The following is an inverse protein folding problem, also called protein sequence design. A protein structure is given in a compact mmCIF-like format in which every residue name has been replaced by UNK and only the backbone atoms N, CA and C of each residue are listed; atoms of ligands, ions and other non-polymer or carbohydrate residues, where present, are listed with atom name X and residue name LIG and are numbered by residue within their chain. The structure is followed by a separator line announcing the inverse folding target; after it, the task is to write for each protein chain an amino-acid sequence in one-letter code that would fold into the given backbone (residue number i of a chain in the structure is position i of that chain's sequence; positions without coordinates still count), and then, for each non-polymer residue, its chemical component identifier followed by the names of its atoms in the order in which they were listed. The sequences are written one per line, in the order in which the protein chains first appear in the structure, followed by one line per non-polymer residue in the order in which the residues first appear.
data_IF_265627846825
#
_entry.id   IF_265627846825
#
_cell.length_a   1.000
_cell.length_b   1.000
_cell.length_c   1.000
_cell.angle_alpha   90.00
_cell.angle_beta   90.00
_cell.angle_gamma   90.00
#
_symmetry.space_group_name_H-M   'P 1'
#
loop_
_entity.id
_entity.type
_entity.pdbx_description
1 polymer ?
#
# COMPACT_ATOMS: atom_id res chain seq x y z
N UNK A 1 -13.24 5.39 17.97
CA UNK A 1 -12.75 5.70 16.72
C UNK A 1 -12.67 4.43 15.81
N UNK A 2 -12.93 4.58 14.66
CA UNK A 2 -13.20 3.03 13.90
C UNK A 2 -12.25 2.80 13.60
N UNK A 3 -12.00 1.72 13.27
CA UNK A 3 -10.35 0.57 13.38
C UNK A 3 -9.80 0.74 12.18
N UNK A 4 -9.00 1.24 11.62
CA UNK A 4 -8.05 1.20 10.38
C UNK A 4 -9.11 0.35 9.28
N UNK A 5 -8.42 -0.85 9.74
CA UNK A 5 -8.45 -2.29 8.73
C UNK A 5 -9.70 -2.35 8.37
N UNK A 6 -10.83 -1.96 9.61
CA UNK A 6 -12.29 -2.00 9.14
C UNK A 6 -12.91 -1.01 8.15
N UNK A 7 -12.56 -0.02 8.32
CA UNK A 7 -12.82 1.02 7.28
C UNK A 7 -12.05 0.78 6.02
N UNK A 8 -11.03 0.22 5.84
CA UNK A 8 -10.52 -0.62 4.64
C UNK A 8 -11.49 -1.46 3.69
N UNK A 9 -11.60 -2.13 5.08
CA UNK A 9 -12.42 -3.79 4.44
C UNK A 9 -13.92 -2.98 4.08
N UNK A 10 -14.44 -1.89 4.51
CA UNK A 10 -15.91 -1.40 4.48
C UNK A 10 -15.79 -1.27 2.81
N UNK A 11 -14.60 -0.26 2.79
CA UNK A 11 -14.71 0.35 1.17
C UNK A 11 -14.17 -0.94 0.34
N UNK A 12 -13.60 -1.77 0.22
CA UNK A 12 -13.29 -2.90 -0.41
C UNK A 12 -14.61 -3.64 -0.60
N UNK A 13 -15.57 -3.90 0.65
CA UNK A 13 -16.91 -4.68 0.75
C UNK A 13 -18.11 -3.49 -0.42
N UNK A 14 -18.07 -2.39 -0.06
CA UNK A 14 -18.71 -1.38 -0.95
C UNK A 14 -18.56 -1.53 -2.34
N UNK A 15 -17.15 -0.94 -2.91
CA UNK A 15 -16.89 -1.15 -3.95
C UNK A 15 -16.40 -2.86 -4.64
N UNK A 16 -17.23 -3.97 -4.11
CA UNK A 16 -16.31 -4.90 -4.60
C UNK A 16 -14.91 -5.16 -4.86
N UNK A 17 -13.92 -4.34 -4.74
CA UNK A 17 -12.95 -4.68 -5.05
C UNK A 17 -11.48 -4.57 -4.16
N UNK A 18 -10.74 -5.86 -4.17
CA UNK A 18 -9.76 -5.55 -3.60
C UNK A 18 -8.52 -5.25 -3.91
N UNK A 19 -8.51 -4.14 -4.91
CA UNK A 19 -7.27 -3.89 -5.35
C UNK A 19 -7.11 -1.97 -4.50
N UNK A 20 -5.34 -1.85 -4.53
CA UNK A 20 -5.02 -0.61 -4.49
C UNK A 20 -3.97 -0.19 -5.11
N UNK A 21 -4.44 1.07 -6.12
CA UNK A 21 -3.37 1.56 -7.01
C UNK A 21 -2.19 2.06 -6.15
N UNK A 22 -0.95 1.90 -6.62
CA UNK A 22 0.50 2.60 -6.46
C UNK A 22 0.52 4.06 -6.47
N UNK A 23 0.65 5.29 -6.28
CA UNK A 23 0.73 6.12 -6.92
C UNK A 23 2.78 6.33 -7.00
N UNK A 24 3.06 5.73 -7.62
CA UNK A 24 4.90 5.80 -7.80
C UNK A 24 5.39 5.96 -9.31
N UNK A 25 5.24 7.66 -9.49
CA UNK A 25 5.60 8.87 -10.95
C UNK A 25 6.85 8.85 -10.46
N UNK A 26 7.03 8.90 -12.01
CA UNK A 26 8.61 9.32 -12.19
C UNK A 26 8.17 10.51 -13.79
N UNK A 27 9.25 11.23 -13.90
CA UNK A 27 9.10 12.24 -15.02
C UNK A 27 8.68 11.26 -16.48
N UNK A 28 9.33 10.31 -16.47
CA UNK A 28 9.32 9.69 -17.54
C UNK A 28 8.22 8.57 -17.93
N UNK A 29 7.19 8.64 -16.56
CA UNK A 29 6.07 7.73 -17.05
C UNK A 29 5.29 8.78 -17.34
N UNK A 30 4.94 9.97 -17.24
CA UNK A 30 4.05 11.35 -17.39
C UNK A 30 3.85 11.16 -18.79
N UNK A 31 2.49 11.53 -19.34
CA UNK A 31 2.26 11.60 -20.73
C UNK A 31 2.67 12.77 -21.78
N UNK A 32 3.05 12.97 -22.37
CA UNK A 32 3.26 14.04 -23.13
C UNK A 32 2.45 15.60 -23.06
N UNK A 33 0.98 15.34 -22.91
CA UNK A 33 0.14 16.20 -23.10
C UNK A 33 0.01 16.84 -21.32
N UNK A 34 0.57 16.30 -20.59
CA UNK A 34 0.82 16.67 -19.04
C UNK A 34 2.61 17.28 -19.16
N UNK A 35 3.27 16.43 -19.23
CA UNK A 35 4.76 17.00 -19.61
C UNK A 35 5.06 18.87 -20.01
N UNK A 36 4.31 18.60 -21.22
CA UNK A 36 4.50 20.07 -22.30
C UNK A 36 3.97 21.35 -21.53
N UNK A 37 2.86 20.77 -20.42
CA UNK A 37 1.95 22.11 -19.76
C UNK A 37 2.81 22.98 -18.28
N UNK A 38 4.20 22.35 -18.42
CA UNK A 38 4.98 22.26 -16.73
C UNK A 38 6.29 22.64 -17.80
N UNK A 39 6.88 23.92 -16.82
CA UNK A 39 8.76 24.33 -17.16
C UNK A 39 9.27 22.77 -16.82
N UNK A 40 10.43 22.82 -17.17
CA UNK A 40 11.53 21.45 -17.29
C UNK A 40 12.76 21.93 -15.90
N UNK A 41 11.81 22.29 -14.73
CA UNK A 41 12.58 22.35 -13.59
C UNK A 41 12.17 21.72 -12.23
N UNK A 42 12.98 21.53 -11.53
CA UNK A 42 12.15 20.74 -10.48
C UNK A 42 10.81 21.03 -10.20
N UNK A 43 10.53 22.50 -9.90
CA UNK A 43 9.08 22.56 -9.38
C UNK A 43 8.34 22.23 -10.69
N UNK A 44 8.34 22.54 -11.92
CA UNK A 44 7.58 22.04 -12.73
C UNK A 44 7.62 20.92 -13.31
N UNK A 45 8.60 19.96 -12.66
CA UNK A 45 8.33 18.69 -12.59
C UNK A 45 7.29 17.86 -11.74
N UNK A 46 7.28 18.46 -10.17
CA UNK A 46 6.26 18.48 -9.50
C UNK A 46 5.17 18.49 -9.36
N UNK A 47 4.63 20.09 -9.79
CA UNK A 47 3.25 20.00 -10.64
C UNK A 47 2.88 19.40 -11.66
N UNK A 48 3.60 18.80 -12.69
CA UNK A 48 3.58 17.82 -13.98
C UNK A 48 3.31 16.28 -12.87
N UNK A 49 3.60 16.13 -12.03
CA UNK A 49 3.16 14.96 -11.37
C UNK A 49 2.24 14.94 -10.71
N UNK A 50 1.68 16.49 -9.76
CA UNK A 50 0.64 16.64 -8.88
C UNK A 50 -0.64 16.38 -9.85
N UNK A 51 -0.38 16.94 -11.38
CA UNK A 51 -1.38 16.96 -11.92
C UNK A 51 -1.94 15.32 -12.31
N UNK A 52 -0.56 14.51 -12.77
CA UNK A 52 -0.87 13.25 -13.29
C UNK A 52 -1.46 12.31 -12.14
N UNK A 53 -1.19 12.82 -10.64
CA UNK A 53 -1.69 11.76 -9.67
C UNK A 53 -3.16 12.53 -9.72
N UNK A 54 -3.43 13.48 -9.53
CA UNK A 54 -4.80 14.11 -9.35
C UNK A 54 -5.87 13.40 -10.39
N UNK A 55 -5.33 13.41 -11.73
CA UNK A 55 -6.47 12.42 -12.74
C UNK A 55 -6.35 11.11 -12.48
N UNK A 56 -5.57 10.74 -12.51
CA UNK A 56 -5.59 9.14 -11.85
C UNK A 56 -6.24 9.00 -10.68
N UNK A 57 -6.65 9.93 -9.40
CA UNK A 57 -7.36 9.37 -8.75
C UNK A 57 -8.68 9.69 -8.84
N UNK A 58 -9.18 10.83 -9.65
CA UNK A 58 -10.28 11.34 -9.77
C UNK A 58 -10.64 10.02 -11.25
N UNK A 59 -9.93 9.58 -11.43
CA UNK A 59 -10.53 8.34 -12.67
C UNK A 59 -11.03 7.42 -11.96
N UNK A 60 -10.26 6.49 -10.31
CA UNK A 60 -10.32 5.74 -9.83
C UNK A 60 -11.12 5.34 -8.81
N UNK A 61 -11.94 7.24 -8.32
CA UNK A 61 -11.91 7.34 -6.49
C UNK A 61 -13.25 6.63 -6.30
N UNK A 62 -14.10 5.72 -7.56
CA UNK A 62 -15.27 5.38 -7.09
C UNK A 62 -14.99 3.93 -7.52
N UNK A 63 -14.14 3.37 -7.86
CA UNK A 63 -13.92 1.94 -8.31
C UNK A 63 -12.82 1.36 -7.19
N UNK A 64 -11.75 1.69 -6.57
CA UNK A 64 -10.59 1.52 -6.16
C UNK A 64 -10.52 1.83 -4.71
N UNK A 65 -10.82 1.08 -3.10
CA UNK A 65 -10.83 1.89 -2.54
C UNK A 65 -9.70 2.16 -1.77
N UNK A 66 -8.22 2.14 -2.13
CA UNK A 66 -7.21 2.89 -1.47
C UNK A 66 -6.18 2.93 -2.39
N UNK A 67 -5.49 4.03 -2.54
CA UNK A 67 -4.10 4.45 -3.12
C UNK A 67 -3.26 4.32 -2.08
N UNK A 68 -2.32 3.80 -2.87
CA UNK A 68 -0.70 3.44 -2.10
C UNK A 68 0.42 4.03 -2.23
N UNK A 69 0.93 5.00 -1.81
CA UNK A 69 1.94 6.11 -1.93
C UNK A 69 3.07 5.61 -1.45
N UNK A 70 4.29 5.39 -2.17
CA UNK A 70 5.50 5.38 -2.31
C UNK A 70 6.52 6.65 -2.16
N UNK A 71 7.15 6.85 -0.97
CA UNK A 71 7.33 7.97 -0.91
C UNK A 71 8.33 8.15 -1.13
N UNK A 72 9.26 7.32 -1.84
CA UNK A 72 11.11 7.09 -2.13
C UNK A 72 10.91 8.40 -3.72
N UNK A 73 9.54 8.10 -4.36
CA UNK A 73 9.35 8.75 -5.52
C UNK A 73 9.26 9.93 -5.23
N UNK A 74 8.94 10.59 -4.22
CA UNK A 74 8.50 12.08 -4.14
C UNK A 74 10.04 12.30 -2.81
N UNK A 75 10.65 12.12 -1.93
CA UNK A 75 11.81 12.00 -1.54
C UNK A 75 12.82 12.22 -2.94
N UNK A 76 12.92 11.76 -3.58
CA UNK A 76 14.35 12.07 -4.63
C UNK A 76 13.94 13.42 -5.38
N UNK A 77 12.93 13.68 -5.06
CA UNK A 77 12.37 15.54 -5.78
C UNK A 77 13.03 16.66 -4.79
N UNK A 78 13.92 16.22 -3.35
CA UNK A 78 13.58 17.18 -2.10
C UNK A 78 12.49 17.79 -1.62
N UNK A 79 12.62 18.82 -1.05
CA UNK A 79 11.63 19.94 -0.91
C UNK A 79 10.35 19.76 -1.44
N UNK A 80 10.57 20.43 -3.22
CA UNK A 80 9.20 20.08 -3.71
C UNK A 80 8.67 19.15 -3.74
N UNK A 81 9.49 17.50 -4.08
CA UNK A 81 8.77 15.86 -3.82
C UNK A 81 8.06 16.33 -2.26
N UNK A 82 8.66 16.25 -1.66
CA UNK A 82 8.07 16.40 -0.26
C UNK A 82 6.68 17.09 0.04
N UNK A 83 6.60 18.74 -0.62
CA UNK A 83 5.42 18.68 -0.83
C UNK A 83 4.31 18.25 -1.67
N UNK A 84 5.01 17.83 -2.83
CA UNK A 84 4.09 17.17 -3.56
C UNK A 84 3.46 15.99 -3.09
N UNK A 85 3.98 14.62 -2.29
CA UNK A 85 3.81 13.88 -1.71
C UNK A 85 2.58 14.43 -0.06
N UNK A 86 2.61 15.47 0.36
CA UNK A 86 1.81 15.94 1.12
C UNK A 86 0.31 16.05 0.38
N UNK A 87 0.51 16.86 -0.44
CA UNK A 87 -0.81 17.26 -1.23
C UNK A 87 -1.02 16.55 -2.24
N UNK A 88 -0.47 15.14 -2.38
CA UNK A 88 -0.74 13.93 -2.88
C UNK A 88 -1.79 13.41 -1.90
N UNK A 89 -1.13 13.26 -1.34
CA UNK A 89 -1.97 12.52 0.62
C UNK A 89 -3.51 13.37 0.91
N UNK A 90 -3.00 14.10 1.17
CA UNK A 90 -4.33 15.28 1.09
C UNK A 90 -5.13 15.30 0.08
N UNK A 91 -5.06 15.09 -1.41
CA UNK A 91 -6.17 15.16 -1.95
C UNK A 91 -6.50 13.75 -2.62
N UNK A 92 -6.07 12.76 -2.08
CA UNK A 92 -6.54 11.04 -1.65
C UNK A 92 -7.38 11.15 -0.95
N UNK A 93 -7.02 11.64 0.75
CA UNK A 93 -8.39 11.57 1.23
C UNK A 93 -9.34 12.36 0.99
N UNK A 94 -9.36 13.53 0.53
CA UNK A 94 -10.46 14.93 0.50
C UNK A 94 -11.52 14.04 -0.90
N UNK A 95 -10.87 13.07 -1.74
CA UNK A 95 -11.19 12.13 -2.23
C UNK A 95 -12.05 11.09 -1.64
N UNK A 96 -12.02 10.67 -0.46
CA UNK A 96 -12.46 9.68 0.38
C UNK A 96 -11.91 8.46 0.16
N UNK A 97 -10.01 8.39 -0.47
CA UNK A 97 -10.04 7.25 -0.91
C UNK A 97 -8.97 6.69 0.72
N UNK A 98 -8.64 5.18 1.48
CA UNK A 98 -7.64 5.22 1.78
C UNK A 98 -6.30 5.29 1.69
N UNK A 99 -5.66 6.03 2.42
CA UNK A 99 -4.21 6.51 2.48
C UNK A 99 -2.84 5.18 2.75
N UNK A 100 -2.14 4.39 2.14
CA UNK A 100 -1.61 3.65 2.28
C UNK A 100 0.33 4.60 1.65
N UNK A 101 1.21 4.63 3.09
CA UNK A 101 2.48 5.28 2.78
C UNK A 101 3.24 4.03 2.80
N UNK A 102 3.81 4.05 1.41
CA UNK A 102 4.77 2.59 1.35
C UNK A 102 6.38 3.27 1.71
N UNK A 103 6.43 3.91 3.07
CA UNK A 103 7.71 4.16 3.77
C UNK A 103 8.65 3.15 4.12
N UNK A 104 8.32 2.02 4.92
CA UNK A 104 9.26 0.92 5.62
C UNK A 104 9.74 1.62 6.57
N UNK A 105 8.90 2.71 6.79
CA UNK A 105 10.31 2.77 8.31
C UNK A 105 10.42 1.83 9.55
N UNK A 106 11.32 2.14 10.09
CA UNK A 106 11.87 1.70 11.23
C UNK A 106 13.28 2.12 11.83
N UNK A 107 12.50 2.47 13.15
CA UNK A 107 13.99 2.73 14.02
C UNK A 107 13.47 2.41 15.75
N UNK A 108 14.00 2.63 16.75
CA UNK A 108 13.80 2.18 17.99
C UNK A 108 13.46 3.57 18.65
N UNK A 109 12.63 2.92 19.84
CA UNK A 109 12.55 4.08 20.96
C UNK A 109 11.99 5.84 20.23
N UNK A 110 12.70 6.41 20.58
CA UNK A 110 12.10 8.38 20.16
C UNK A 110 12.13 8.34 18.55
N UNK A 111 13.02 8.14 18.23
CA UNK A 111 13.37 7.98 16.72
C UNK A 111 12.02 7.25 16.25
N UNK A 112 11.80 5.84 16.41
CA UNK A 112 10.59 5.49 16.04
C UNK A 112 9.35 5.81 15.85
N UNK A 113 9.25 6.76 17.42
CA UNK A 113 7.92 7.44 17.71
C UNK A 113 8.26 8.55 17.18
N UNK A 114 8.82 9.13 16.35
CA UNK A 114 8.58 10.52 15.65
C UNK A 114 8.50 10.23 14.28
N UNK A 115 8.93 9.02 13.58
CA UNK A 115 8.57 8.87 12.32
C UNK A 115 6.82 8.17 12.64
N UNK A 116 6.61 7.60 13.55
CA UNK A 116 4.97 7.78 14.11
C UNK A 116 4.07 8.65 14.02
N UNK A 117 4.43 9.95 14.36
CA UNK A 117 4.46 11.40 15.07
C UNK A 117 3.73 11.58 13.64
N UNK A 118 4.49 12.15 12.72
CA UNK A 118 4.87 12.21 11.28
C UNK A 118 3.78 12.10 10.38
N UNK A 119 3.17 10.34 10.59
CA UNK A 119 2.51 9.50 9.57
C UNK A 119 1.03 9.08 10.31
N UNK A 120 1.00 8.93 11.53
CA UNK A 120 0.43 8.22 11.94
C UNK A 120 -0.43 8.67 13.12
N UNK A 121 0.31 9.59 14.13
CA UNK A 121 0.43 10.23 15.27
C UNK A 121 -0.13 11.87 15.55
N UNK A 122 0.26 12.52 15.87
CA UNK A 122 0.93 13.82 16.14
C UNK A 122 2.24 14.32 16.77
N UNK A 123 2.37 15.46 15.77
CA UNK A 123 3.72 16.05 16.83
C UNK A 123 3.50 17.25 17.58
N UNK A 124 4.14 17.19 18.95
CA UNK A 124 4.04 18.02 19.41
C UNK A 124 4.60 19.24 19.52
N UNK A 125 4.40 20.35 19.51
CA UNK A 125 4.79 21.26 19.50
C UNK A 125 5.11 22.55 20.85
N UNK A 126 5.38 22.28 21.88
CA UNK A 126 4.90 22.91 23.08
C UNK A 126 3.33 22.57 23.63
N UNK A 127 2.53 23.14 23.31
CA UNK A 127 0.85 23.07 24.13
C UNK A 127 -0.29 22.10 22.48
N UNK A 128 0.76 22.49 22.00
CA UNK A 128 0.17 21.88 20.20
C UNK A 128 0.04 20.72 19.59
N UNK A 129 -0.74 20.41 18.82
CA UNK A 129 -0.35 18.44 19.16
C UNK A 129 -0.98 18.95 17.56
N UNK A 130 -0.48 18.41 16.49
CA UNK A 130 -0.36 18.43 15.05
C UNK A 130 -0.21 17.22 14.57
N UNK A 131 -1.44 17.07 13.47
CA UNK A 131 -1.22 16.10 12.36
C UNK A 131 -0.43 16.70 11.34
N UNK A 132 0.56 15.52 10.69
CA UNK A 132 1.42 16.49 9.77
C UNK A 132 0.85 15.60 8.68
N UNK A 133 1.18 14.40 7.92
CA UNK A 133 0.64 13.57 6.97
C UNK A 133 -0.72 12.75 7.00
N UNK A 134 -1.37 12.36 8.26
CA UNK A 134 -2.69 11.87 8.43
C UNK A 134 -2.88 11.16 7.73
N UNK A 135 -2.32 10.19 7.36
CA UNK A 135 -2.29 8.55 6.65
C UNK A 135 -2.89 7.82 7.30
N UNK A 136 -3.57 6.84 6.55
CA UNK A 136 -4.47 5.46 6.96
C UNK A 136 -3.48 4.49 7.79
N UNK A 137 -2.74 4.72 6.75
CA UNK A 137 -1.64 3.21 6.75
C UNK A 137 0.12 3.38 6.63
N UNK A 138 0.68 2.61 7.27
CA UNK A 138 2.03 2.54 7.15
C UNK A 138 2.78 1.82 7.22
N UNK A 139 3.68 1.42 5.75
CA UNK A 139 4.90 0.12 5.71
C UNK A 139 5.41 0.07 6.62
N UNK A 140 6.09 -0.64 7.77
CA UNK A 140 7.28 -0.67 8.61
C UNK A 140 7.94 -2.37 8.48
N UNK A 141 9.22 -1.75 9.17
CA UNK A 141 10.21 -2.77 8.89
C UNK A 141 10.27 -2.89 10.48
N UNK A 142 10.50 -4.72 10.72
CA UNK A 142 10.12 -5.28 11.65
C UNK A 142 11.65 -5.77 12.24
N UNK A 143 13.01 -5.37 11.66
CA UNK A 143 14.26 -6.00 11.56
C UNK A 143 14.54 -5.64 13.27
N UNK A 144 14.61 -4.81 13.50
CA UNK A 144 14.96 -4.36 14.85
C UNK A 144 14.24 -4.79 15.98
N UNK A 145 12.79 -5.81 15.96
CA UNK A 145 12.06 -6.47 16.96
C UNK A 145 10.39 -5.53 17.21
N UNK A 146 10.04 -6.00 18.17
CA UNK A 146 9.06 -5.24 18.74
C UNK A 146 9.38 -3.62 19.06
N UNK A 147 10.37 -3.45 19.61
CA UNK A 147 10.71 -1.92 19.86
C UNK A 147 10.46 -1.15 18.85
N UNK A 148 11.15 -1.44 17.65
CA UNK A 148 10.42 -0.81 16.00
C UNK A 148 9.44 -0.70 15.67
N UNK A 149 8.53 -1.29 16.00
CA UNK A 149 6.83 -1.60 15.45
C UNK A 149 6.05 -1.40 16.75
N UNK A 150 6.24 -1.36 18.24
CA UNK A 150 5.47 -0.74 19.28
C UNK A 150 4.97 0.57 19.13
N UNK A 151 6.07 1.77 18.62
CA UNK A 151 5.34 3.16 19.01
C UNK A 151 4.45 3.33 17.35
N UNK A 152 4.49 2.35 16.34
CA UNK A 152 3.62 2.63 15.60
C UNK A 152 2.25 2.06 16.07
N UNK A 153 2.45 0.87 16.20
CA UNK A 153 0.96 -0.10 17.11
C UNK A 153 0.02 0.93 18.19
N UNK A 154 1.06 1.69 18.90
CA UNK A 154 0.56 2.52 20.09
C UNK A 154 -0.15 4.00 19.43
N UNK A 155 -0.13 4.49 18.30
CA UNK A 155 -0.23 5.36 17.52
C UNK A 155 -1.70 4.62 17.19
N UNK A 156 -1.50 3.63 16.36
CA UNK A 156 -3.13 3.00 15.64
C UNK A 156 -4.01 2.70 16.42
N UNK A 157 -3.20 2.36 18.05
CA UNK A 157 -4.43 2.21 18.63
C UNK A 157 -4.63 3.56 18.99
N UNK A 158 -4.34 4.58 19.38
CA UNK A 158 -4.51 6.08 20.10
C UNK A 158 -5.48 6.65 18.81
N UNK A 159 -5.28 6.50 17.74
CA UNK A 159 -5.36 7.51 16.50
C UNK A 159 -6.29 6.69 15.42
N UNK A 160 -6.77 5.41 15.72
CA UNK A 160 -7.21 4.25 14.77
C UNK A 160 -6.57 4.34 13.55
N UNK A 161 -5.49 4.25 13.65
CA UNK A 161 -4.17 4.38 12.09
C UNK A 161 -4.58 2.69 11.53
N UNK A 162 -3.25 2.24 10.83
CA UNK A 162 -2.86 0.87 10.92
C UNK A 162 -1.71 0.81 10.18
N UNK A 163 -0.58 -0.36 10.20
CA UNK A 163 0.42 -0.70 9.61
C UNK A 163 0.53 -1.67 8.98
N UNK A 164 1.35 -1.79 7.84
CA UNK A 164 1.78 -2.85 7.08
C UNK A 164 3.00 -3.32 7.62
N UNK A 165 3.37 -4.45 8.29
CA UNK A 165 4.61 -5.18 8.56
C UNK A 165 5.10 -5.43 7.33
N UNK A 166 7.03 -5.62 7.06
CA UNK A 166 7.32 -6.44 6.45
C UNK A 166 7.76 -7.65 6.77
N UNK A 167 7.02 -8.94 6.39
CA UNK A 167 7.42 -10.01 6.30
C UNK A 167 7.82 -10.69 4.96
N UNK A 168 7.29 -11.11 4.01
CA UNK A 168 7.64 -11.04 2.65
C UNK A 168 7.59 -10.87 1.58
N UNK A 169 9.11 -10.06 1.56
CA UNK A 169 9.04 -9.14 0.00
C UNK A 169 8.66 -10.13 -1.54
N UNK A 170 8.49 -9.15 -2.45
CA UNK A 170 8.47 -9.49 -3.66
C UNK A 170 9.96 -10.13 -4.68
N UNK A 171 10.76 -9.21 -4.06
CA UNK A 171 12.42 -8.91 -5.00
C UNK A 171 12.82 -10.18 -5.09
N UNK A 172 13.65 -10.36 -6.01
CA UNK A 172 14.46 -11.94 -5.96
C UNK A 172 15.44 -12.57 -5.37
N UNK A 173 16.14 -10.87 -4.51
CA UNK A 173 17.02 -11.13 -3.36
C UNK A 173 16.33 -11.35 -1.87
N UNK A 174 15.48 -11.22 -1.72
CA UNK A 174 14.41 -11.68 -0.52
C UNK A 174 14.95 -13.17 0.37
N UNK A 175 15.21 -13.91 -0.47
CA UNK A 175 15.84 -15.31 -0.23
C UNK A 175 17.00 -15.47 0.49
N UNK A 176 17.51 -14.58 0.34
CA UNK A 176 18.66 -14.39 1.12
C UNK A 176 18.94 -14.39 2.58
N UNK A 177 18.13 -13.33 3.09
CA UNK A 177 17.05 -13.19 4.85
C UNK A 177 16.70 -14.04 5.00
N UNK A 178 15.37 -13.70 4.43
CA UNK A 178 13.55 -13.73 4.51
C UNK A 178 14.02 -15.82 4.22
N UNK A 179 14.19 -16.01 3.78
CA UNK A 179 13.77 -18.21 3.33
C UNK A 179 15.33 -18.94 4.88
N UNK A 180 15.83 -17.80 5.50
CA UNK A 180 16.99 -18.51 6.07
C UNK A 180 15.94 -19.09 6.89
N UNK A 181 16.83 -20.71 7.40
CA UNK A 181 16.07 -21.19 8.83
C UNK A 181 16.34 -20.90 10.15
N UNK A 182 15.65 -20.80 11.41
CA UNK A 182 15.95 -20.53 12.50
C UNK A 182 16.01 -22.12 13.17
N UNK A 183 16.61 -21.73 14.70
CA UNK A 183 16.48 -23.11 15.35
C UNK A 183 14.94 -23.89 15.41
N UNK A 184 14.91 -24.76 15.25
CA UNK A 184 13.40 -26.05 14.78
C UNK A 184 13.27 -25.56 13.39
N UNK A 185 13.84 -25.16 12.66
CA UNK A 185 14.18 -25.49 10.85
C UNK A 185 12.49 -24.21 10.51
N UNK A 186 12.01 -23.18 11.02
CA UNK A 186 11.26 -22.37 10.98
C UNK A 186 11.74 -21.77 9.99
N UNK A 187 11.43 -21.10 8.92
CA UNK A 187 12.13 -19.84 8.17
C UNK A 187 11.59 -18.24 8.79
N UNK A 188 12.39 -17.50 8.60
CA UNK A 188 12.28 -16.23 9.32
C UNK A 188 11.01 -15.32 8.91
N UNK A 189 11.36 -15.65 7.70
CA UNK A 189 9.52 -15.02 7.20
C UNK A 189 8.57 -15.34 8.08
N UNK A 190 8.64 -17.08 8.48
CA UNK A 190 7.62 -17.54 9.42
C UNK A 190 7.05 -16.76 10.68
N UNK A 191 8.40 -16.89 11.09
CA UNK A 191 8.52 -16.39 12.19
C UNK A 191 7.90 -14.86 12.58
N UNK A 192 8.68 -14.24 11.63
CA UNK A 192 8.13 -13.12 11.83
C UNK A 192 6.54 -12.38 11.78
N UNK A 193 6.08 -13.48 10.80
CA UNK A 193 4.28 -13.53 10.55
C UNK A 193 3.97 -13.92 11.67
N UNK A 194 3.92 -14.84 12.40
CA UNK A 194 3.98 -15.27 13.60
C UNK A 194 4.02 -14.05 14.92
N UNK A 195 5.14 -13.35 14.77
CA UNK A 195 5.17 -12.11 15.85
C UNK A 195 4.26 -11.27 15.14
N UNK A 196 4.29 -10.61 14.17
CA UNK A 196 2.80 -9.66 13.52
C UNK A 196 1.62 -10.19 13.95
N UNK A 197 1.47 -11.68 13.95
CA UNK A 197 -0.18 -11.94 14.10
C UNK A 197 -0.56 -11.45 16.04
N UNK A 198 1.10 -11.90 16.57
CA UNK A 198 0.85 -11.63 17.66
C UNK A 198 0.77 -9.94 18.40
N UNK A 199 1.64 -9.41 17.91
CA UNK A 199 1.49 -7.74 18.00
C UNK A 199 0.18 -7.19 17.78
N UNK A 200 -0.47 -8.22 16.78
CA UNK A 200 -1.85 -7.25 16.43
C UNK A 200 -3.02 -7.68 16.94
N UNK A 201 -2.99 -8.70 17.57
CA UNK A 201 -4.13 -9.36 19.23
C UNK A 201 -5.14 -8.35 19.09
N UNK A 202 -4.50 -7.05 19.93
CA UNK A 202 -5.50 -6.15 20.75
C UNK A 202 -5.65 -5.18 19.66
N UNK A 203 -6.07 -5.37 18.47
CA UNK A 203 -6.01 -4.33 17.51
C UNK A 203 -7.05 -5.19 16.19
N UNK A 204 -7.15 -5.99 16.71
CA UNK A 204 -8.30 -6.75 15.66
C UNK A 204 -9.93 -6.23 15.61
N UNK A 205 -9.85 -5.53 14.44
CA UNK A 205 -11.73 -5.06 14.24
C UNK A 205 -12.96 -6.21 14.45
N UNK A 206 -14.22 -5.77 14.06
CA UNK A 206 -15.37 -6.23 13.39
C UNK A 206 -15.56 -7.55 12.82
N UNK A 207 -14.20 -7.50 11.36
CA UNK A 207 -14.01 -8.69 11.02
C UNK A 207 -13.52 -9.60 10.60
N UNK A 208 -12.38 -9.27 12.44
CA UNK A 208 -11.85 -10.26 12.51
C UNK A 208 -10.17 -10.48 12.52
N UNK A 209 -10.17 -8.92 11.20
CA UNK A 209 -8.44 -8.65 10.76
C UNK A 209 -7.86 -7.75 11.48
N UNK A 210 -6.54 -7.29 11.54
CA UNK A 210 -5.85 -6.40 12.98
C UNK A 210 -5.14 -5.23 11.94
N UNK A 211 -5.04 -4.26 12.27
CA UNK A 211 -4.53 -2.72 11.82
C UNK A 211 -2.92 -2.78 11.95
N UNK A 212 -2.67 -4.16 12.53
CA UNK A 212 -1.31 -4.57 12.69
C UNK A 212 -1.49 -5.88 11.40
N UNK A 213 -1.24 -5.33 10.19
CA UNK A 213 -1.01 -5.58 9.25
C UNK A 213 0.36 -6.51 8.29
N UNK A 214 -0.02 -6.64 7.40
CA UNK A 214 1.69 -7.04 6.63
C UNK A 214 1.44 -6.83 5.30
N UNK A 215 3.14 -6.69 4.41
CA UNK A 215 3.60 -7.09 2.87
C UNK A 215 3.71 -8.26 2.79
N UNK A 216 2.92 -9.01 2.24
CA UNK A 216 3.48 -10.25 1.45
C UNK A 216 3.35 -10.58 0.12
N UNK A 217 4.51 -10.56 -0.48
CA UNK A 217 4.67 -10.53 -2.01
C UNK A 217 3.63 -11.55 -2.53
N UNK A 218 3.40 -11.66 -3.79
CA UNK A 218 2.37 -12.10 -4.58
C UNK A 218 3.26 -13.45 -5.41
N UNK A 219 4.46 -13.01 -5.39
CA UNK A 219 5.37 -14.23 -6.29
C UNK A 219 5.34 -15.42 -6.12
N UNK A 220 5.27 -15.73 -4.74
CA UNK A 220 5.91 -16.58 -3.99
C UNK A 220 4.48 -17.82 -3.59
N UNK A 221 3.59 -18.81 -4.34
CA UNK A 221 2.33 -19.07 -3.86
C UNK A 221 2.88 -19.72 -2.98
N UNK A 222 3.21 -20.34 -2.69
CA UNK A 222 3.82 -21.60 -1.19
C UNK A 222 3.95 -21.12 0.21
N UNK A 223 4.87 -19.81 -0.11
CA UNK A 223 5.45 -19.10 0.82
C UNK A 223 4.06 -18.39 1.53
N UNK A 224 3.10 -17.69 0.75
CA UNK A 224 1.84 -16.76 0.72
C UNK A 224 0.88 -18.00 1.66
N UNK A 225 0.57 -19.11 1.02
CA UNK A 225 -0.29 -20.49 2.15
C UNK A 225 0.34 -20.51 3.13
N UNK A 226 1.43 -20.63 3.09
CA UNK A 226 2.20 -20.82 4.69
C UNK A 226 1.76 -19.42 5.66
N UNK A 227 2.37 -18.51 5.16
CA UNK A 227 1.68 -17.29 5.92
C UNK A 227 0.86 -17.45 6.31
N UNK A 228 -0.07 -17.16 5.59
CA UNK A 228 -1.74 -17.35 6.14
C UNK A 228 -2.44 -18.36 6.71
N UNK A 229 -1.82 -19.32 6.88
CA UNK A 229 -1.66 -20.34 7.81
C UNK A 229 -1.18 -20.05 9.32
N UNK A 230 -0.21 -19.46 9.38
CA UNK A 230 0.37 -18.63 10.70
C UNK A 230 -0.25 -17.43 11.36
N UNK A 231 -0.93 -16.31 10.40
CA UNK A 231 -1.30 -15.14 10.29
C UNK A 231 -2.74 -14.86 9.81
N UNK A 232 -3.78 -15.77 10.42
CA UNK A 232 -5.21 -15.88 10.58
C UNK A 232 -5.74 -14.50 10.72
N UNK A 233 -5.33 -13.84 11.43
CA UNK A 233 -6.28 -12.45 11.44
C UNK A 233 -5.33 -10.91 11.04
N UNK A 234 -4.26 -11.55 10.21
CA UNK A 234 -3.41 -10.48 9.77
C UNK A 234 -3.85 -10.38 8.65
N UNK A 235 -4.27 -8.85 7.86
CA UNK A 235 -4.76 -8.36 6.47
C UNK A 235 -3.46 -8.08 5.54
N UNK A 236 -3.44 -8.39 4.68
CA UNK A 236 -2.18 -8.47 3.58
C UNK A 236 -2.25 -7.26 2.71
N UNK A 237 -1.03 -6.84 2.16
CA UNK A 237 -1.36 -5.88 1.47
C UNK A 237 -0.10 -6.79 0.50
N UNK A 238 -0.68 -7.29 -0.82
CA UNK A 238 0.32 -7.55 -1.93
C UNK A 238 0.44 -7.12 -2.94
N UNK A 239 2.33 -7.05 -2.82
CA UNK A 239 2.41 -6.23 -4.37
C UNK A 239 2.93 -7.38 -5.09
N UNK A 240 3.04 -7.35 -6.47
CA UNK A 240 3.88 -8.36 -7.35
C UNK A 240 2.84 -8.96 -8.46
N UNK A 241 1.12 -8.23 -8.09
CA UNK A 241 0.03 -8.66 -9.20
C UNK A 241 0.69 -8.10 -10.98
N UNK A 242 0.15 -9.26 -11.47
CA UNK A 242 0.48 -8.80 -13.15
C UNK A 242 2.24 -8.52 -13.61
N UNK A 243 2.81 -7.50 -13.02
CA UNK A 243 4.20 -6.38 -13.69
C UNK A 243 5.25 -7.10 -13.12
N UNK A 244 5.28 -7.85 -12.52
CA UNK A 244 6.12 -8.76 -11.47
C UNK A 244 5.57 -10.41 -11.14
N UNK A 245 4.21 -10.97 -12.53
CA UNK A 245 4.91 -12.02 -12.61
C UNK A 245 3.50 -12.98 -11.50
N UNK A 246 2.92 -11.87 -11.03
CA UNK A 246 1.47 -12.84 -9.34
C UNK A 246 0.30 -13.00 -10.71
N UNK A 247 0.03 -13.86 -10.64
CA UNK A 247 -1.43 -14.27 -11.02
C UNK A 247 -2.32 -14.02 -9.95
N UNK A 248 -3.59 -13.74 -10.63
CA UNK A 248 -4.72 -13.69 -10.04
C UNK A 248 -5.29 -14.91 -9.28
N UNK A 249 -5.03 -16.45 -9.25
CA UNK A 249 -5.12 -17.42 -8.73
C UNK A 249 -4.11 -18.11 -7.99
N UNK A 250 -2.86 -17.59 -8.18
CA UNK A 250 -2.21 -17.90 -6.76
C UNK A 250 -1.83 -16.56 -5.74
N UNK A 251 -2.73 -15.54 -5.84
CA UNK A 251 -3.18 -14.27 -4.90
C UNK A 251 -4.41 -14.89 -4.20
N UNK A 252 -5.27 -15.31 -5.00
CA UNK A 252 -6.57 -15.64 -4.46
C UNK A 252 -6.41 -16.39 -3.22
N UNK A 253 -5.07 -17.02 -2.93
CA UNK A 253 -4.85 -17.77 -1.74
C UNK A 253 -4.59 -17.49 -0.78
N UNK A 254 -4.41 -16.17 -0.26
CA UNK A 254 -4.35 -15.08 1.08
C UNK A 254 -5.61 -14.94 1.21
N UNK A 255 -6.58 -14.92 0.32
CA UNK A 255 -7.65 -14.63 1.20
C UNK A 255 -8.68 -15.81 1.56
N UNK A 256 -9.45 -15.50 2.55
CA UNK A 256 -10.49 -16.49 2.87
C UNK A 256 -11.54 -16.72 2.44
N UNK A 257 -12.35 -17.14 3.09
CA UNK A 257 -13.80 -18.06 2.47
C UNK A 257 -14.84 -16.94 2.12
N UNK A 258 -14.48 -15.46 2.73
CA UNK A 258 -15.56 -14.88 2.43
C UNK A 258 -15.01 -13.72 1.73
N UNK A 259 -13.89 -13.81 1.36
CA UNK A 259 -13.35 -13.52 0.28
C UNK A 259 -12.35 -11.97 0.98
N UNK A 260 -11.79 -11.81 1.83
CA UNK A 260 -11.46 -10.74 2.69
C UNK A 260 -9.70 -11.71 3.13
N UNK A 261 -9.29 -10.92 4.04
CA UNK A 261 -8.09 -10.98 3.95
C UNK A 261 -6.44 -10.64 3.11
N UNK A 262 -6.87 -9.10 2.20
CA UNK A 262 -6.12 -8.94 1.61
C UNK A 262 -6.28 -7.57 0.64
N UNK A 263 -5.21 -6.55 0.12
CA UNK A 263 -5.60 -5.67 -0.82
C UNK A 263 -3.83 -6.19 -1.71
N UNK A 264 -4.60 -5.99 -2.78
CA UNK A 264 -3.14 -6.30 -3.90
C UNK A 264 -3.08 -4.76 -4.71
N UNK A 265 -2.26 -4.71 -4.36
CA UNK A 265 -1.34 -3.36 -5.16
C UNK A 265 -0.35 -3.93 -6.53
N UNK A 266 -1.11 -2.72 -7.42
CA UNK A 266 -0.70 -2.54 -9.06
C UNK A 266 -0.26 -1.49 -8.87
N UNK A 267 1.10 -0.97 -9.56
CA UNK A 267 1.21 0.20 -9.91
C UNK A 267 2.00 0.94 -11.42
N UNK A 268 2.62 0.27 -11.94
CA UNK A 268 3.00 0.82 -13.20
C UNK A 268 1.75 0.33 -14.30
N UNK A 269 1.45 -0.76 -13.98
CA UNK A 269 0.25 -1.29 -14.72
C UNK A 269 -1.32 -0.76 -14.76
N UNK A 270 -1.41 0.42 -13.67
CA UNK A 270 -2.31 1.08 -13.73
C UNK A 270 -1.99 2.35 -13.92
N UNK A 271 -0.93 2.89 -13.49
CA UNK A 271 -0.73 4.40 -13.94
C UNK A 271 0.10 4.74 -15.58
N UNK A 272 0.88 3.67 -15.98
CA UNK A 272 0.55 3.88 -17.04
C UNK A 272 -0.05 2.81 -17.99
N UNK A 273 -1.40 2.42 -17.88
CA UNK A 273 -1.99 1.05 -18.58
C UNK A 273 -2.20 1.74 -20.39
N UNK A 274 -2.21 3.25 -20.61
CA UNK A 274 -2.39 3.61 -21.93
C UNK A 274 -1.22 3.19 -22.84
N UNK A 275 0.11 2.60 -21.94
CA UNK A 275 0.90 2.31 -22.76
C UNK A 275 1.34 0.56 -23.38
N UNK A 276 0.30 0.10 -22.30
CA UNK A 276 0.31 -1.22 -22.67
C UNK A 276 -0.52 -1.62 -23.56
N UNK A 277 -0.03 -3.17 -23.97
CA UNK A 277 -0.63 -3.52 -24.90
C UNK A 277 -2.19 -4.11 -25.55
N UNK A 278 -2.51 -4.23 -24.11
CA UNK A 278 -4.14 -4.45 -24.45
C UNK A 278 -4.49 -3.19 -24.15
N UNK A 279 -4.20 -1.36 -24.23
CA UNK A 279 -4.92 -0.66 -24.02
C UNK A 279 -4.44 0.33 -24.84
N UNK A 280 -2.97 0.51 -25.11
CA UNK A 280 -2.21 1.31 -26.32
C UNK A 280 -2.88 1.35 -27.59
N UNK A 281 -3.91 0.47 -28.23
CA UNK A 281 -4.73 0.60 -29.15
C UNK A 281 -5.74 1.49 -29.58
N UNK A 282 -6.82 1.19 -27.70
CA UNK A 282 -7.88 1.98 -27.50
C UNK A 282 -8.13 3.21 -27.55
N UNK A 283 -6.71 3.58 -26.24
CA UNK A 283 -6.76 4.84 -25.89
C UNK A 283 -5.76 5.37 -26.71
N UNK A 284 -5.65 6.67 -26.40
CA UNK A 284 -4.19 7.93 -27.00
C UNK A 284 -3.89 8.26 -25.37
N UNK A 285 -2.93 9.02 -25.84
CA UNK A 285 -1.80 9.24 -24.79
C UNK A 285 -2.36 10.41 -23.52
N UNK A 286 -3.48 11.24 -24.45
CA UNK A 286 -4.48 11.77 -23.44
C UNK A 286 -5.37 11.19 -22.58
N UNK A 287 -5.77 10.02 -22.97
CA UNK A 287 -6.98 9.64 -21.96
C UNK A 287 -6.39 8.49 -21.38
N UNK A 288 -4.84 8.73 -20.55
CA UNK A 288 -4.29 7.93 -20.05
C UNK A 288 -5.06 7.69 -18.73
N UNK A 289 -5.86 8.28 -17.96
CA UNK A 289 -6.64 8.20 -16.74
C UNK A 289 -7.90 7.52 -17.30
N UNK A 290 -8.83 7.28 -18.81
CA UNK A 290 -9.45 6.26 -19.37
C UNK A 290 -8.94 4.73 -19.16
N UNK A 291 -7.77 4.88 -19.54
CA UNK A 291 -6.69 3.79 -19.71
C UNK A 291 -7.20 3.08 -18.55
N UNK A 292 -6.76 3.91 -17.65
CA UNK A 292 -6.53 3.52 -15.88
C UNK A 292 -7.49 3.17 -15.99
N UNK A 293 -8.65 3.56 -15.63
CA UNK A 293 -9.69 3.13 -14.85
C UNK A 293 -10.59 1.46 -15.29
N UNK A 294 -10.54 1.42 -17.01
CA UNK A 294 -10.68 0.27 -17.50
C UNK A 294 -9.87 -0.75 -16.63
N UNK A 295 -8.46 -0.60 -16.83
CA UNK A 295 -7.79 -1.45 -16.32
C UNK A 295 -7.73 -1.83 -14.77
N UNK A 296 -8.56 -1.18 -14.02
CA UNK A 296 -8.78 -0.92 -12.98
C UNK A 296 -9.71 -1.88 -12.49
N UNK A 297 -11.06 -1.88 -13.76
CA UNK A 297 -12.07 -2.77 -13.68
C UNK A 297 -11.66 -4.21 -14.02
N UNK A 298 -10.70 -4.08 -15.03
CA UNK A 298 -9.92 -5.43 -15.33
C UNK A 298 -9.52 -6.43 -14.23
N UNK A 299 -8.76 -5.51 -13.51
CA UNK A 299 -7.92 -6.12 -12.65
C UNK A 299 -9.03 -6.53 -11.35
N UNK A 300 -10.26 -5.71 -10.82
CA UNK A 300 -11.08 -6.07 -9.57
C UNK A 300 -11.79 -7.34 -10.45
N UNK A 301 -12.22 -7.58 -11.79
CA UNK A 301 -12.73 -8.64 -11.97
C UNK A 301 -11.96 -10.20 -12.27
N UNK A 302 -10.99 -9.77 -12.39
CA UNK A 302 -9.84 -10.65 -12.41
C UNK A 302 -9.51 -11.61 -11.09
N UNK A 303 -9.21 -10.76 -10.35
CA UNK A 303 -8.98 -10.91 -8.68
C UNK A 303 -10.27 -11.94 -8.39
N UNK A 304 -11.26 -10.83 -7.98
CA UNK A 304 -12.96 -11.33 -7.79
C UNK A 304 -13.22 -13.11 -8.33
N UNK A 305 -12.62 -12.78 -9.57
CA UNK A 305 -13.15 -14.27 -10.07
C UNK A 305 -12.11 -15.54 -9.74
N UNK A 306 -11.35 -14.70 -9.57
CA UNK A 306 -10.27 -16.06 -8.96
C UNK A 306 -10.26 -15.95 -7.48
N UNK A 307 -10.74 -15.24 -6.73
CA UNK A 307 -11.05 -15.58 -5.02
C UNK A 307 -12.24 -16.63 -5.27
N UNK A 308 -13.22 -16.34 -6.10
CA UNK A 308 -14.65 -17.16 -6.09
C UNK A 308 -14.71 -18.51 -6.40
N UNK A 309 -13.24 -18.42 -7.09
CA UNK A 309 -13.19 -19.96 -8.12
C UNK A 309 -11.93 -20.96 -6.99
N UNK A 310 -12.04 -19.99 -5.61
CA UNK A 310 -10.64 -21.27 -5.32
C UNK A 310 -10.79 -22.32 -4.70
#
# INVERSE_FOLDING_TARGET
MQNAIDRLIDKIKEMDNPTVMGLDPTYDKLPSCIKDKYNKNLKGICEAIFEFNKELILAIKDIIPAVKINIAFYEMYGLEGMKLFEDTCKFAKENELIVIVDAKRGDIGTTAKAYSNAFLGKTEIGDIKEKIYDVDFLTVNPYMGIDSVKPFIDDCKEYGKGIFVLIKTSNPSSGELQNLKIEGGKNIYTHVAELVEKWGEDLRGKYGYSSVSAVVGATYKNELKNIRSVAKHTYFLIPGYGAQGGKAEDIALAFDENGLGGIVNASRSLMCAYKSDLWKDKFEEKDFAKATREEAIRMRNDLNNAIKNK
#
